data_IF_015234475787
#
_entry.id   IF_015234475787
#
_cell.length_a   1.000
_cell.length_b   1.000
_cell.length_c   1.000
_cell.angle_alpha   90.00
_cell.angle_beta   90.00
_cell.angle_gamma   90.00
#
_symmetry.space_group_name_H-M   'P 1'
#
loop_
_entity.id
_entity.type
_entity.pdbx_description
1 polymer ?
#
# COMPACT_ATOMS: atom_id res chain seq x y z
N UNK A 1 16.54 -1.38 -10.34
CA UNK A 1 15.60 -1.86 -8.76
C UNK A 1 15.81 -3.39 -8.07
N UNK A 2 15.59 -3.84 -6.77
CA UNK A 2 15.96 -4.86 -6.50
C UNK A 2 14.25 -4.76 -5.79
N UNK A 3 13.55 -5.84 -6.37
CA UNK A 3 12.28 -6.29 -5.40
C UNK A 3 12.65 -7.23 -4.35
N UNK A 4 12.51 -7.24 -3.06
CA UNK A 4 11.82 -8.33 -1.87
C UNK A 4 10.37 -8.41 -1.39
N UNK A 5 10.43 -9.50 -1.53
CA UNK A 5 9.17 -9.60 -0.90
C UNK A 5 9.34 -10.51 0.67
N UNK A 6 8.76 -10.02 1.47
CA UNK A 6 8.79 -9.94 2.89
C UNK A 6 7.69 -11.07 3.26
N UNK A 7 7.58 -12.23 4.00
CA UNK A 7 6.71 -12.69 4.79
C UNK A 7 7.20 -13.50 6.11
N UNK A 8 6.83 -14.15 6.85
CA UNK A 8 7.00 -14.54 8.46
C UNK A 8 7.72 -15.84 7.59
N UNK A 9 7.68 -16.69 7.51
CA UNK A 9 8.27 -17.76 6.48
C UNK A 9 8.44 -18.00 5.21
N UNK A 10 9.58 -19.08 4.94
CA UNK A 10 9.56 -19.04 2.88
C UNK A 10 8.90 -19.91 2.30
N UNK A 11 7.54 -20.22 2.96
CA UNK A 11 6.47 -21.01 2.72
C UNK A 11 5.87 -19.96 1.43
N UNK A 12 4.51 -20.39 0.92
CA UNK A 12 4.01 -19.50 -0.38
C UNK A 12 3.14 -19.09 0.33
N UNK A 13 3.24 -18.00 0.33
CA UNK A 13 1.54 -17.29 0.60
C UNK A 13 0.46 -16.68 -0.01
N UNK A 14 -0.63 -17.57 0.02
CA UNK A 14 -1.75 -17.54 -0.41
C UNK A 14 -2.98 -16.04 -0.22
N UNK A 15 -3.16 -16.00 -1.57
CA UNK A 15 -4.39 -15.00 -1.64
C UNK A 15 -5.76 -15.35 -1.17
N UNK A 16 -5.97 -16.54 -1.21
CA UNK A 16 -7.00 -17.47 -0.33
C UNK A 16 -7.47 -16.70 0.29
N UNK A 17 -9.03 -16.63 0.84
CA UNK A 17 -9.57 -16.01 1.37
C UNK A 17 -11.16 -17.42 1.75
N UNK A 18 -11.92 -17.64 2.47
CA UNK A 18 -13.04 -18.18 2.86
C UNK A 18 -14.12 -16.86 2.50
N UNK A 19 -13.87 -16.40 2.10
CA UNK A 19 -14.81 -15.07 1.97
C UNK A 19 -15.38 -14.70 0.87
N UNK A 20 -14.34 -14.90 -0.30
CA UNK A 20 -14.71 -15.14 -1.64
C UNK A 20 -14.64 -16.50 -2.24
N UNK A 21 -15.99 -16.46 -2.97
CA UNK A 21 -16.45 -17.92 -3.22
C UNK A 21 -15.84 -18.27 -4.16
N UNK A 22 -14.36 -18.26 -4.62
CA UNK A 22 -13.41 -17.89 -5.96
C UNK A 22 -12.33 -19.12 -5.67
N UNK A 23 -12.54 -20.43 -6.53
CA UNK A 23 -11.62 -21.40 -6.29
C UNK A 23 -10.15 -21.06 -6.89
N UNK A 24 -10.10 -19.84 -8.06
CA UNK A 24 -8.63 -19.18 -8.37
C UNK A 24 -7.96 -18.52 -7.05
N UNK A 25 -7.01 -18.67 -6.90
CA UNK A 25 -6.44 -18.01 -6.00
C UNK A 25 -4.66 -18.13 -6.27
N UNK A 26 -4.04 -16.94 -5.73
CA UNK A 26 -2.52 -16.80 -6.62
C UNK A 26 -1.82 -17.06 -5.21
N UNK A 27 -0.38 -17.40 -5.22
CA UNK A 27 0.41 -17.58 -4.35
C UNK A 27 1.51 -17.30 -4.34
N UNK A 28 2.14 -16.75 -3.29
CA UNK A 28 3.38 -15.71 -3.54
C UNK A 28 4.34 -16.43 -3.01
N UNK A 29 5.83 -16.59 -3.85
CA UNK A 29 6.84 -17.31 -3.09
C UNK A 29 7.69 -16.16 -2.07
N UNK A 30 7.77 -16.38 -1.61
CA UNK A 30 8.72 -14.91 -0.19
C UNK A 30 9.99 -15.22 -0.65
N UNK A 31 10.80 -14.42 -0.86
CA UNK A 31 12.14 -13.63 -1.47
C UNK A 31 13.03 -14.14 0.52
N UNK A 32 12.68 -13.30 1.55
CA UNK A 32 12.98 -13.19 2.69
C UNK A 32 11.87 -13.12 3.48
N UNK A 33 12.15 -13.02 4.77
CA UNK A 33 11.12 -13.42 5.91
C UNK A 33 11.40 -11.84 6.57
N UNK A 34 10.62 -11.98 7.61
CA UNK A 34 10.53 -10.36 8.43
C UNK A 34 11.88 -10.05 9.30
N UNK A 35 12.36 -11.67 9.73
CA UNK A 35 13.61 -11.79 10.52
C UNK A 35 14.33 -12.22 10.15
N UNK A 36 14.46 -12.09 8.55
CA UNK A 36 15.84 -12.36 8.36
C UNK A 36 15.55 -11.30 6.77
N UNK A 37 15.61 -10.28 6.64
CA UNK A 37 15.57 -9.26 5.57
C UNK A 37 16.65 -9.12 4.67
N UNK A 38 16.59 -8.13 3.62
CA UNK A 38 17.34 -8.25 3.19
C UNK A 38 19.05 -7.26 3.50
N UNK A 39 19.89 -7.88 3.44
CA UNK A 39 21.34 -7.22 4.01
C UNK A 39 21.16 -5.63 3.67
N UNK A 40 20.86 -5.26 2.46
CA UNK A 40 20.92 -3.77 1.75
C UNK A 40 19.65 -3.26 2.40
N UNK A 41 20.36 -1.86 2.88
CA UNK A 41 18.94 -0.83 3.10
C UNK A 41 17.70 -0.88 1.98
N UNK A 42 16.48 -1.18 2.97
CA UNK A 42 15.49 -0.85 2.32
C UNK A 42 14.65 0.61 1.66
N UNK A 43 15.20 1.26 1.01
CA UNK A 43 14.60 2.33 0.64
C UNK A 43 13.26 2.55 0.14
N UNK A 44 12.16 1.69 0.11
CA UNK A 44 11.11 1.59 -0.01
C UNK A 44 10.02 0.71 0.87
N UNK A 45 9.22 1.07 1.52
CA UNK A 45 8.23 0.00 2.36
C UNK A 45 7.15 -0.05 1.34
N UNK A 46 6.54 -1.03 0.68
CA UNK A 46 5.59 -1.47 -0.18
C UNK A 46 4.21 -1.79 0.52
N UNK A 47 3.28 -1.44 1.15
CA UNK A 47 2.34 -2.49 2.03
C UNK A 47 0.67 -2.95 1.17
N UNK A 48 0.72 -3.67 0.40
CA UNK A 48 -0.34 -4.19 -0.15
C UNK A 48 -1.57 -4.24 0.60
N UNK A 49 -3.07 -3.74 0.08
CA UNK A 49 -4.22 -4.34 1.03
C UNK A 49 -4.45 -5.69 0.71
N UNK A 50 -5.65 -6.06 1.11
CA UNK A 50 -6.36 -7.66 0.92
C UNK A 50 -6.61 -7.74 1.97
N UNK A 51 -7.71 -8.96 2.35
CA UNK A 51 -8.49 -9.36 2.82
C UNK A 51 -7.58 -10.12 4.08
N UNK A 52 -6.25 -10.50 4.20
CA UNK A 52 -5.48 -10.90 4.79
C UNK A 52 -5.00 -9.39 5.96
N UNK A 53 -5.35 -8.53 5.71
CA UNK A 53 -4.97 -7.44 6.51
C UNK A 53 -5.99 -7.39 7.66
N UNK A 54 -6.76 -7.94 7.87
CA UNK A 54 -8.23 -8.16 8.82
C UNK A 54 -7.41 -9.12 10.20
N UNK A 55 -6.44 -9.60 9.25
CA UNK A 55 -6.12 -10.83 10.86
C UNK A 55 -4.68 -10.23 11.37
N UNK A 56 -4.42 -10.38 12.76
CA UNK A 56 -3.50 -9.96 13.41
C UNK A 56 -2.47 -10.25 13.07
N UNK A 57 -1.66 -9.54 12.61
CA UNK A 57 -0.29 -9.64 11.95
C UNK A 57 1.32 -8.73 12.33
N UNK A 58 1.41 -8.88 13.37
CA UNK A 58 2.09 -8.70 14.45
C UNK A 58 3.37 -8.62 13.85
N UNK A 59 4.35 -9.15 13.20
CA UNK A 59 5.68 -9.68 12.90
C UNK A 59 5.69 -9.27 11.65
N UNK A 60 4.81 -8.27 10.57
CA UNK A 60 4.51 -7.65 9.67
C UNK A 60 4.62 -6.05 10.30
N UNK A 61 3.94 -6.17 11.25
CA UNK A 61 3.77 -4.01 11.87
C UNK A 61 4.81 -4.23 12.67
N UNK A 62 5.70 -5.04 13.32
CA UNK A 62 6.86 -4.63 14.04
C UNK A 62 7.79 -4.50 12.81
N UNK A 63 7.68 -5.12 12.10
CA UNK A 63 8.69 -5.12 11.13
C UNK A 63 8.52 -3.40 10.30
N UNK A 64 7.34 -3.53 9.49
CA UNK A 64 7.20 -2.15 9.11
C UNK A 64 7.38 -0.87 10.13
N UNK A 65 6.99 -0.56 11.43
CA UNK A 65 7.64 -0.08 12.24
C UNK A 65 8.97 0.41 12.50
N UNK A 66 10.23 -1.00 12.65
CA UNK A 66 11.53 -0.77 12.61
C UNK A 66 11.83 -0.33 11.40
N UNK A 67 11.62 -0.65 10.41
CA UNK A 67 12.25 0.04 9.26
C UNK A 67 11.33 1.12 8.33
N UNK A 68 10.30 1.53 9.62
CA UNK A 68 9.99 3.48 8.86
C UNK A 68 10.70 4.00 8.79
N UNK A 69 11.83 4.02 10.52
CA UNK A 69 12.65 4.96 10.76
C UNK A 69 13.78 5.38 9.70
N UNK A 70 14.28 4.46 9.36
CA UNK A 70 15.43 4.35 8.14
C UNK A 70 15.02 4.21 6.35
N UNK A 71 13.84 3.70 6.06
CA UNK A 71 13.29 3.60 5.28
C UNK A 71 13.25 5.29 4.32
N UNK A 72 12.93 5.80 3.29
CA UNK A 72 12.60 6.68 2.28
C UNK A 72 11.42 7.38 2.44
N UNK A 73 11.06 5.69 1.78
CA UNK A 73 9.32 6.20 1.44
C UNK A 73 8.40 4.90 2.03
N UNK A 74 7.41 5.24 2.50
CA UNK A 74 5.85 4.05 2.68
C UNK A 74 4.93 4.10 1.56
N UNK A 75 5.04 3.31 0.49
CA UNK A 75 3.58 3.52 0.40
C UNK A 75 3.11 2.50 0.38
N UNK A 76 1.56 2.85 0.38
CA UNK A 76 0.50 1.70 0.61
C UNK A 76 -0.48 1.92 -0.43
N UNK A 77 -1.21 0.28 -0.51
CA UNK A 77 -2.18 0.25 -1.51
C UNK A 77 -3.85 -0.27 -0.93
N UNK A 78 -4.82 0.23 -1.08
CA UNK A 78 -6.26 -0.32 -0.39
C UNK A 78 -5.99 -0.40 1.24
N UNK A 79 -6.31 -1.75 1.35
CA UNK A 79 -6.52 -2.08 3.10
C UNK A 79 -5.02 -2.35 3.47
N UNK A 80 -3.77 -2.10 2.77
CA UNK A 80 -2.39 -1.88 3.04
C UNK A 80 -1.96 -0.23 4.39
N UNK A 81 -2.82 0.49 3.86
CA UNK A 81 -2.85 1.70 5.25
C UNK A 81 -3.57 1.05 6.84
N UNK A 82 -3.99 0.73 6.52
CA UNK A 82 -5.12 -0.19 8.04
C UNK A 82 -3.51 -0.77 9.05
N UNK A 83 -2.56 -1.04 8.20
CA UNK A 83 -1.98 -1.99 8.63
C UNK A 83 -0.63 -1.31 8.65
N UNK A 84 -0.36 -0.14 8.01
CA UNK A 84 0.54 0.89 8.52
C UNK A 84 -0.06 2.13 9.52
N UNK A 85 -1.72 2.14 9.43
CA UNK A 85 -1.73 3.12 10.76
C UNK A 85 -1.41 2.02 12.14
N UNK A 86 -2.63 0.98 12.51
CA UNK A 86 -1.48 0.27 13.98
C UNK A 86 -0.74 0.37 14.03
N UNK A 87 0.27 0.62 13.23
CA UNK A 87 1.57 0.72 13.89
C UNK A 87 2.44 2.45 14.41
N UNK A 88 0.99 3.57 14.26
CA UNK A 88 1.44 4.54 14.71
C UNK A 88 1.72 5.33 13.87
N UNK A 89 2.79 4.32 12.61
CA UNK A 89 3.40 5.33 11.70
C UNK A 89 2.28 7.20 10.61
N UNK A 90 1.24 6.52 10.78
CA UNK A 90 0.86 7.19 9.92
C UNK A 90 -0.54 8.25 10.93
N UNK A 91 0.04 8.15 12.78
CA UNK A 91 -1.01 9.63 13.13
C UNK A 91 -0.17 10.44 12.85
N UNK A 92 -1.47 11.32 12.74
CA UNK A 92 -1.34 12.63 12.59
C UNK A 92 -0.88 13.02 11.11
N UNK A 93 -0.94 12.45 10.08
CA UNK A 93 -0.39 12.21 8.91
C UNK A 93 -1.92 12.31 7.77
N UNK A 94 -2.90 12.85 6.94
CA UNK A 94 -2.87 12.56 5.69
C UNK A 94 -2.99 11.25 5.30
N UNK A 95 -4.27 10.48 4.72
CA UNK A 95 -4.10 9.06 4.77
C UNK A 95 -5.63 9.06 3.94
N UNK A 96 -5.11 7.41 2.53
CA UNK A 96 -6.38 7.79 2.19
C UNK A 96 -6.48 5.86 2.52
N UNK A 97 -7.67 5.36 1.95
CA UNK A 97 -7.98 3.84 1.60
C UNK A 97 -8.63 3.58 0.69
N UNK A 98 -9.15 2.50 0.31
CA UNK A 98 -10.01 1.79 -0.71
C UNK A 98 -11.37 2.19 -0.21
N UNK A 99 -12.79 2.93 -1.15
CA UNK A 99 -13.40 3.05 -0.64
C UNK A 99 -14.21 2.32 0.21
N UNK A 100 -14.62 1.13 -0.36
CA UNK A 100 -15.52 0.02 0.09
C UNK A 100 -14.79 -0.78 1.65
N UNK A 101 -13.68 -0.73 1.68
CA UNK A 101 -13.39 -0.81 3.11
C UNK A 101 -13.12 0.86 4.24
N UNK A 102 -13.63 1.73 3.69
CA UNK A 102 -12.85 2.94 4.22
C UNK A 102 -13.47 3.04 5.41
N UNK A 103 -14.48 3.13 5.70
CA UNK A 103 -14.84 2.83 7.72
C UNK A 103 -14.28 2.05 7.95
N UNK A 104 -14.19 0.80 8.07
CA UNK A 104 -13.02 -0.33 8.36
C UNK A 104 -11.51 0.53 8.97
N UNK A 105 -11.03 0.56 7.74
CA UNK A 105 -9.79 1.03 8.00
C UNK A 105 -10.00 2.16 9.16
N UNK A 106 -10.74 3.49 9.09
CA UNK A 106 -10.90 4.64 9.68
C UNK A 106 -10.87 4.10 11.36
N UNK A 107 -11.32 2.59 11.82
CA UNK A 107 -11.16 2.12 12.89
C UNK A 107 -9.99 1.66 13.44
N UNK A 108 -9.09 1.66 12.32
CA UNK A 108 -7.61 1.03 12.67
C UNK A 108 -6.55 2.44 12.68
N UNK A 109 -6.93 3.61 12.87
CA UNK A 109 -6.45 4.42 12.84
C UNK A 109 -6.88 5.71 13.34
N UNK A 110 -7.51 5.70 14.14
CA UNK A 110 -8.41 6.94 14.44
C UNK A 110 -7.56 8.14 14.74
N UNK A 111 -6.63 8.31 14.91
CA UNK A 111 -5.51 9.31 14.84
C UNK A 111 -5.05 9.84 13.69
N UNK A 112 -5.21 8.95 12.35
CA UNK A 112 -5.06 9.65 11.12
C UNK A 112 -5.93 10.70 10.53
N UNK A 113 -5.33 11.10 9.64
CA UNK A 113 -6.37 12.23 8.85
C UNK A 113 -7.10 12.12 7.49
N UNK A 114 -8.21 11.07 8.08
CA UNK A 114 -8.40 10.31 6.50
C UNK A 114 -8.87 11.04 5.47
N UNK A 115 -8.70 11.26 4.18
CA UNK A 115 -9.10 11.78 3.23
C UNK A 115 -9.92 10.92 2.31
N UNK A 116 -11.25 10.99 3.05
CA UNK A 116 -12.53 10.03 1.79
C UNK A 116 -12.47 9.89 0.57
N UNK A 117 -12.22 11.22 -0.33
CA UNK A 117 -12.12 11.47 -1.78
C UNK A 117 -11.05 11.52 -2.54
N UNK A 118 -10.04 11.28 -1.78
CA UNK A 118 -8.46 11.39 -2.47
C UNK A 118 -8.54 9.87 -3.70
N UNK A 119 -7.97 10.03 -4.34
CA UNK A 119 -7.39 8.60 -5.30
C UNK A 119 -6.45 8.42 -4.17
N UNK A 120 -5.39 9.14 -4.26
CA UNK A 120 -4.26 8.81 -2.94
C UNK A 120 -3.55 10.07 -2.49
N UNK A 121 -2.98 10.33 -1.33
CA UNK A 121 -3.01 11.41 -0.91
C UNK A 121 -0.74 10.87 -0.41
N UNK A 122 0.04 12.12 -0.66
CA UNK A 122 0.90 11.87 -0.47
C UNK A 122 1.14 13.21 0.76
N UNK A 123 1.74 12.74 2.10
CA UNK A 123 1.76 13.24 3.00
C UNK A 123 3.60 12.76 3.58
N UNK A 124 4.30 14.07 2.85
CA UNK A 124 6.09 13.74 3.37
C UNK A 124 6.32 12.05 2.52
N UNK A 125 6.91 11.42 3.51
CA UNK A 125 7.20 10.11 2.72
C UNK A 125 6.19 9.10 2.87
N UNK A 126 4.72 9.15 3.34
CA UNK A 126 4.27 8.46 3.51
C UNK A 126 3.45 8.76 1.79
N UNK A 127 2.73 7.99 1.48
CA UNK A 127 2.14 7.86 0.04
C UNK A 127 1.27 6.45 0.43
N UNK A 128 -0.17 7.14 0.29
CA UNK A 128 -1.46 5.80 0.40
C UNK A 128 -2.41 6.13 -0.86
N UNK A 129 -3.31 4.82 -0.63
CA UNK A 129 -3.89 5.04 -2.07
C UNK A 129 -5.00 4.17 -1.84
N UNK A 130 -6.41 4.48 -2.46
CA UNK A 130 -7.46 3.54 -2.29
C UNK A 130 -7.59 2.24 -3.29
N UNK A 131 -8.64 2.21 -4.12
CA UNK A 131 -8.61 0.74 -4.87
C UNK A 131 -6.88 0.44 -5.70
N UNK A 132 -7.02 -0.27 -6.48
CA UNK A 132 -5.94 -1.14 -7.74
C UNK A 132 -5.50 0.22 -8.62
N UNK A 133 -6.76 0.46 -8.99
CA UNK A 133 -6.28 1.48 -10.19
C UNK A 133 -5.49 3.03 -9.49
N UNK A 134 -6.39 3.49 -8.55
CA UNK A 134 -5.86 4.81 -7.62
C UNK A 134 -4.13 4.03 -7.06
N UNK A 135 -3.91 2.63 -6.89
CA UNK A 135 -2.59 2.56 -6.79
C UNK A 135 -1.55 2.35 -7.49
N UNK A 136 -2.08 1.83 -9.07
CA UNK A 136 -1.19 2.08 -10.13
C UNK A 136 -0.95 3.36 -10.58
N UNK A 137 -2.16 4.73 -10.15
CA UNK A 137 -2.11 5.92 -10.63
C UNK A 137 -0.74 6.40 -9.44
N UNK A 138 -1.33 6.24 -8.06
CA UNK A 138 -0.11 7.10 -7.11
C UNK A 138 1.54 6.24 -7.46
N UNK A 139 1.70 5.39 -7.87
CA UNK A 139 2.64 4.70 -8.33
C UNK A 139 3.29 5.37 -9.27
N UNK A 140 2.82 5.32 -10.15
CA UNK A 140 3.67 6.43 -11.09
C UNK A 140 3.25 8.16 -10.86
N UNK A 141 2.77 8.37 -10.33
CA UNK A 141 2.73 9.11 -9.23
C UNK A 141 3.98 9.94 -8.65
N UNK A 142 4.45 8.69 -7.51
CA UNK A 142 5.57 8.52 -7.09
C UNK A 142 6.92 8.67 -7.78
N UNK A 143 6.80 7.64 -8.89
CA UNK A 143 8.01 7.69 -10.07
C UNK A 143 8.16 8.90 -10.80
N UNK A 144 6.68 10.23 -10.81
CA UNK A 144 7.05 11.39 -10.97
C UNK A 144 7.89 12.19 -10.01
N UNK A 145 7.48 11.87 -8.83
CA UNK A 145 7.91 12.92 -7.65
C UNK A 145 9.74 12.78 -7.56
N UNK A 146 9.92 10.92 -7.62
CA UNK A 146 11.41 10.23 -7.31
C UNK A 146 12.26 10.85 -8.69
N UNK A 147 11.76 10.37 -9.69
CA UNK A 147 12.75 10.53 -10.98
C UNK A 147 12.31 11.10 -11.81
N UNK A 148 11.40 12.29 -11.78
CA UNK A 148 10.44 13.28 -13.22
C UNK A 148 9.68 12.72 -13.84
N UNK A 149 8.71 13.72 -14.67
CA UNK A 149 7.58 13.28 -15.03
C UNK A 149 8.10 12.30 -16.50
N UNK A 150 9.13 12.62 -17.21
CA UNK A 150 9.50 11.81 -18.39
C UNK A 150 9.60 10.26 -17.92
N UNK A 151 9.71 9.95 -16.94
CA UNK A 151 10.39 8.62 -16.65
C UNK A 151 8.89 7.72 -16.07
N UNK A 152 8.16 8.97 -15.49
CA UNK A 152 6.53 8.37 -15.24
C UNK A 152 5.94 8.07 -16.43
N UNK A 153 5.82 8.65 -17.55
CA UNK A 153 5.39 8.84 -18.99
C UNK A 153 5.84 7.55 -19.50
N UNK A 154 7.29 7.73 -19.83
CA UNK A 154 7.68 6.51 -20.32
C UNK A 154 7.64 5.25 -19.84
N UNK A 155 7.04 5.00 -18.37
CA UNK A 155 6.98 3.32 -18.15
C UNK A 155 5.38 3.92 -18.22
N UNK A 156 4.42 4.50 -17.83
CA UNK A 156 3.26 4.24 -18.23
C UNK A 156 2.89 3.78 -19.78
N UNK A 157 3.80 4.62 -20.94
CA UNK A 157 3.58 4.11 -22.16
C UNK A 157 4.43 2.72 -22.96
N UNK A 158 5.14 2.26 -21.89
CA UNK A 158 5.71 1.30 -22.16
C UNK A 158 5.02 -0.01 -21.92
N UNK A 159 4.15 0.41 -20.84
CA UNK A 159 2.93 -1.01 -20.35
C UNK A 159 1.13 -0.64 -21.05
N UNK A 160 1.41 0.09 -21.75
CA UNK A 160 0.14 0.96 -22.51
C UNK A 160 -0.85 1.24 -21.34
N UNK A 161 -0.49 1.80 -20.07
CA UNK A 161 -1.17 2.39 -19.04
C UNK A 161 -1.85 3.72 -19.45
N UNK A 162 -2.90 4.17 -19.26
CA UNK A 162 -3.68 5.50 -19.46
C UNK A 162 -3.43 5.67 -18.08
N UNK A 163 -2.68 7.07 -17.57
CA UNK A 163 -2.28 6.84 -16.01
C UNK A 163 -3.21 8.64 -15.83
N UNK A 164 -4.09 8.05 -14.87
CA UNK A 164 -5.18 9.04 -14.21
C UNK A 164 -4.19 10.04 -13.17
N UNK A 165 -4.05 11.24 -13.66
CA UNK A 165 -3.17 12.34 -12.70
C UNK A 165 -3.48 13.06 -11.65
N UNK A 166 -5.02 13.03 -11.33
CA UNK A 166 -5.92 13.23 -10.56
C UNK A 166 -5.86 12.59 -9.74
N UNK A 167 -5.15 12.98 -8.17
CA UNK A 167 -5.21 12.58 -7.29
C UNK A 167 -6.21 13.03 -5.84
N UNK A 168 -7.22 13.90 -6.59
CA UNK A 168 -7.72 14.11 -5.65
C UNK A 168 -9.34 13.49 -5.66
N UNK A 169 -10.21 13.04 -6.82
CA UNK A 169 -11.43 12.88 -6.76
C UNK A 169 -10.87 11.16 -7.47
N UNK A 170 -11.62 10.31 -6.24
CA UNK A 170 -11.90 9.10 -6.41
C UNK A 170 -13.58 9.34 -6.48
N UNK A 171 -14.02 9.05 -7.65
CA UNK A 171 -15.28 9.16 -8.06
C UNK A 171 -16.43 7.43 -7.31
N UNK A 172 -15.48 6.76 -6.93
CA UNK A 172 -15.81 5.39 -6.13
C UNK A 172 -16.32 6.03 -4.32
N UNK A 173 -15.83 7.31 -4.20
CA UNK A 173 -16.25 7.60 -2.98
C UNK A 173 -17.55 8.04 -2.52
N UNK A 174 -18.32 8.67 -3.62
CA UNK A 174 -19.69 8.19 -3.59
C UNK A 174 -20.81 7.26 -3.42
N UNK A 175 -19.99 6.30 -3.98
CA UNK A 175 -20.70 4.93 -4.01
C UNK A 175 -21.09 4.33 -2.17
N UNK A 176 -20.65 4.78 -1.62
CA UNK A 176 -20.10 4.39 -0.32
C UNK A 176 -20.49 5.62 0.96
N UNK A 177 -21.36 6.71 0.19
CA UNK A 177 -21.55 7.91 1.61
C UNK A 177 -22.50 7.53 2.14
#
# INVERSE_FOLDING_TARGET
MKLSMLASSMDPVSTFTKVTANEIHQSLSPTHTFSSPPSKPIDVLFVPGGFGCRAELTEAEEFLRARFETCQYLLTVCTGSALSARTGILDGKKATSNKKSFEWVKTQGPKVEWIRKARWVADGRCWTSSGVAAGMDMTLGWVKNVYGGDVAKQTANFIEYEWNEDSEKDRFADLYL
#
